data_IF_134185243842
#
_entry.id   IF_134185243842
#
_cell.length_a   1.000
_cell.length_b   1.000
_cell.length_c   1.000
_cell.angle_alpha   90.00
_cell.angle_beta   90.00
_cell.angle_gamma   90.00
#
_symmetry.space_group_name_H-M   'P 1'
#
loop_
_entity.id
_entity.type
_entity.pdbx_description
1 polymer ?
#
# COMPACT_ATOMS: atom_id res chain seq x y z
N UNK A 1 -21.13 -34.18 55.77
CA UNK A 1 -21.14 -33.91 54.36
C UNK A 1 -19.79 -33.21 53.59
N UNK A 2 -18.94 -33.73 53.08
CA UNK A 2 -17.90 -32.59 52.53
C UNK A 2 -18.25 -31.46 51.48
N UNK A 3 -17.63 -30.74 51.52
CA UNK A 3 -16.77 -29.55 50.83
C UNK A 3 -17.32 -29.49 49.45
N UNK A 4 -18.17 -28.51 49.00
CA UNK A 4 -18.11 -27.97 47.47
C UNK A 4 -16.99 -27.69 47.17
N UNK A 5 -16.65 -27.76 45.49
CA UNK A 5 -14.98 -28.20 44.91
C UNK A 5 -15.20 -26.52 44.27
N UNK A 6 -13.72 -26.00 44.17
CA UNK A 6 -13.02 -25.12 43.94
C UNK A 6 -13.18 -24.41 42.94
N UNK A 7 -13.45 -22.76 42.90
CA UNK A 7 -13.14 -22.40 41.94
C UNK A 7 -13.40 -22.63 39.87
N UNK A 8 -13.87 -22.27 39.33
CA UNK A 8 -13.89 -22.31 38.20
C UNK A 8 -12.70 -21.45 37.43
N UNK A 9 -12.24 -22.18 36.36
CA UNK A 9 -10.62 -21.42 35.60
C UNK A 9 -11.18 -19.87 34.97
N UNK A 10 -10.59 -18.99 35.30
CA UNK A 10 -10.67 -18.14 34.42
C UNK A 10 -10.25 -18.49 33.04
N UNK A 11 -11.04 -18.17 32.24
CA UNK A 11 -10.78 -18.36 31.12
C UNK A 11 -10.17 -16.88 30.59
N UNK A 12 -8.68 -17.20 30.31
CA UNK A 12 -7.83 -16.65 29.49
C UNK A 12 -8.28 -15.34 28.53
N UNK A 13 -8.53 -13.86 28.82
CA UNK A 13 -8.94 -12.74 28.52
C UNK A 13 -8.30 -11.71 28.43
N UNK A 14 -6.64 -12.25 28.49
CA UNK A 14 -5.51 -11.23 28.06
C UNK A 14 -5.47 -10.44 26.36
N UNK A 15 -6.06 -11.85 25.91
CA UNK A 15 -5.61 -11.34 24.53
C UNK A 15 -6.54 -10.41 23.59
N UNK A 16 -7.77 -10.46 24.52
CA UNK A 16 -9.03 -9.38 24.13
C UNK A 16 -8.84 -8.14 24.11
N UNK A 17 -8.32 -7.78 25.54
CA UNK A 17 -8.35 -6.37 25.66
C UNK A 17 -7.60 -5.78 25.04
N UNK A 18 -6.27 -6.10 24.42
CA UNK A 18 -5.58 -5.08 23.84
C UNK A 18 -5.57 -5.20 22.39
N UNK A 19 -6.39 -5.89 22.14
CA UNK A 19 -7.05 -5.44 20.46
C UNK A 19 -7.97 -4.34 20.23
N UNK A 20 -9.12 -4.31 21.35
CA UNK A 20 -10.33 -3.61 21.33
C UNK A 20 -9.58 -1.85 21.96
N UNK A 21 -8.44 -1.91 23.08
CA UNK A 21 -7.76 -0.67 22.85
C UNK A 21 -7.34 -0.07 21.88
N UNK A 22 -6.58 -1.05 20.45
CA UNK A 22 -6.50 -0.36 19.21
C UNK A 22 -7.17 0.10 18.62
N UNK A 23 -8.08 -0.45 18.34
CA UNK A 23 -9.20 -0.60 17.51
C UNK A 23 -10.15 1.55 17.91
N UNK A 24 -10.05 1.53 19.17
CA UNK A 24 -9.89 2.99 19.75
C UNK A 24 -9.30 4.13 19.32
N UNK A 25 -8.23 3.67 19.78
CA UNK A 25 -6.87 4.63 19.51
C UNK A 25 -7.12 4.75 18.18
N UNK A 26 -6.87 4.27 16.74
CA UNK A 26 -6.71 4.51 15.79
C UNK A 26 -8.14 5.31 14.69
N UNK A 27 -9.83 5.17 15.19
CA UNK A 27 -10.14 5.81 14.79
C UNK A 27 -10.45 7.68 14.84
N UNK A 28 -10.23 8.00 13.46
CA UNK A 28 -10.38 9.02 13.21
C UNK A 28 -9.13 10.07 13.13
N UNK A 29 -7.93 8.68 12.51
CA UNK A 29 -6.45 8.77 12.55
C UNK A 29 -6.91 8.72 10.67
N UNK A 30 -5.78 8.82 10.26
CA UNK A 30 -5.56 8.22 8.81
C UNK A 30 -4.93 6.60 8.68
N UNK A 31 -5.62 5.80 9.58
CA UNK A 31 -5.41 4.32 9.77
C UNK A 31 -7.18 3.75 9.16
N UNK A 32 -6.69 2.50 8.69
CA UNK A 32 -8.50 2.06 8.16
C UNK A 32 -8.66 1.13 9.48
N UNK A 33 -10.13 1.78 9.94
CA UNK A 33 -10.29 1.05 11.15
C UNK A 33 -10.67 -1.08 10.91
N UNK A 34 -10.74 -1.08 9.28
CA UNK A 34 -11.28 -2.20 8.94
C UNK A 34 -9.31 -3.66 8.72
N UNK A 35 -8.30 -3.35 8.08
CA UNK A 35 -7.16 -3.55 7.91
C UNK A 35 -6.01 -3.00 9.09
N UNK A 36 -6.17 -1.94 9.21
CA UNK A 36 -5.26 -1.58 10.64
C UNK A 36 -4.18 -0.51 9.75
N UNK A 37 -4.33 -0.64 8.05
CA UNK A 37 -3.02 0.37 7.38
C UNK A 37 -3.55 2.01 6.85
N UNK A 38 -2.48 2.40 7.08
CA UNK A 38 -2.56 3.84 6.99
C UNK A 38 -2.33 4.41 5.59
N UNK A 39 -3.69 5.15 4.81
CA UNK A 39 -3.87 5.46 3.73
C UNK A 39 -2.51 6.49 3.11
N UNK A 40 -1.86 7.31 4.51
CA UNK A 40 -1.05 8.41 4.35
C UNK A 40 -0.01 7.72 3.48
N UNK A 41 0.63 5.73 3.21
CA UNK A 41 1.37 5.57 3.00
C UNK A 41 1.52 5.08 1.60
N UNK A 42 0.35 6.15 0.80
CA UNK A 42 0.11 6.06 -0.88
C UNK A 42 0.61 7.35 -0.92
N UNK A 43 1.04 8.13 -0.10
CA UNK A 43 1.14 10.15 0.24
C UNK A 43 2.75 9.48 -1.03
N UNK A 44 3.67 9.17 -0.81
CA UNK A 44 5.02 9.42 -1.52
C UNK A 44 4.75 8.70 -2.99
N UNK A 45 4.14 8.24 -3.81
CA UNK A 45 3.72 7.80 -4.56
C UNK A 45 2.88 8.68 -5.27
N UNK A 46 1.72 9.50 -4.92
CA UNK A 46 0.89 10.71 -5.06
C UNK A 46 2.04 11.78 -5.88
N UNK A 47 3.07 12.12 -4.61
CA UNK A 47 4.06 13.07 -5.05
C UNK A 47 4.78 12.56 -5.98
N UNK A 48 5.39 11.55 -6.26
CA UNK A 48 5.96 11.04 -7.96
C UNK A 48 4.75 11.49 -9.00
N UNK A 49 3.51 11.13 -8.77
CA UNK A 49 2.15 11.79 -10.05
C UNK A 49 2.54 12.91 -10.02
N UNK A 50 2.28 13.74 -9.19
CA UNK A 50 2.62 15.04 -8.98
C UNK A 50 3.97 15.54 -10.08
N UNK A 51 5.03 15.31 -9.74
CA UNK A 51 6.51 15.26 -10.17
C UNK A 51 6.08 15.15 -11.76
N UNK A 52 5.88 14.02 -11.98
CA UNK A 52 5.66 13.24 -13.62
C UNK A 52 4.53 14.46 -14.35
N UNK A 53 3.59 15.06 -13.86
CA UNK A 53 2.71 15.67 -14.13
C UNK A 53 3.38 17.21 -14.44
N UNK A 54 4.18 17.51 -13.27
CA UNK A 54 5.15 19.06 -13.07
C UNK A 54 6.31 18.67 -14.48
N UNK A 55 6.75 17.82 -14.49
CA UNK A 55 8.02 17.04 -15.85
C UNK A 55 6.90 17.72 -17.59
N UNK A 56 5.84 17.39 -17.63
CA UNK A 56 5.31 17.93 -18.95
C UNK A 56 5.44 19.33 -19.30
N UNK A 57 5.43 20.28 -18.55
CA UNK A 57 5.54 21.61 -18.51
C UNK A 57 6.97 21.91 -18.33
N UNK A 58 7.61 21.36 -17.32
CA UNK A 58 8.97 21.58 -16.83
C UNK A 58 9.97 20.82 -16.83
N UNK A 59 10.45 19.96 -18.40
CA UNK A 59 11.59 18.81 -18.84
C UNK A 59 12.29 18.50 -17.71
N UNK A 60 13.22 19.63 -16.70
CA UNK A 60 14.84 19.55 -16.27
C UNK A 60 13.72 18.99 -14.89
N UNK A 61 12.98 18.70 -14.70
CA UNK A 61 12.36 18.03 -13.29
C UNK A 61 12.59 16.96 -13.16
N UNK A 62 12.97 16.19 -14.54
CA UNK A 62 13.16 14.46 -14.33
C UNK A 62 14.50 14.21 -13.61
N UNK A 63 15.23 15.94 -13.73
CA UNK A 63 16.57 14.77 -12.20
C UNK A 63 15.98 14.80 -11.11
N UNK A 64 15.17 15.29 -10.71
CA UNK A 64 14.34 14.93 -9.35
C UNK A 64 13.91 13.89 -9.13
N UNK A 65 12.84 13.37 -10.43
CA UNK A 65 12.67 12.21 -10.56
C UNK A 65 13.82 11.29 -10.19
N UNK A 66 14.51 11.35 -11.21
CA UNK A 66 15.81 9.93 -10.65
C UNK A 66 16.15 10.25 -9.63
N UNK A 67 16.25 11.17 -8.25
CA UNK A 67 16.25 11.13 -7.05
C UNK A 67 15.27 10.43 -6.13
N UNK A 68 14.52 10.02 -6.43
CA UNK A 68 13.55 9.61 -5.81
C UNK A 68 13.66 8.09 -5.60
N UNK A 69 13.34 7.59 -4.27
CA UNK A 69 13.82 6.18 -4.21
C UNK A 69 12.53 5.63 -2.91
N UNK A 70 12.41 3.99 -3.42
CA UNK A 70 11.31 3.18 -3.23
C UNK A 70 11.59 3.58 -1.07
N UNK A 71 10.23 3.59 -0.28
CA UNK A 71 10.42 3.70 1.18
C UNK A 71 9.90 2.30 1.64
N UNK A 72 10.31 2.04 2.31
CA UNK A 72 9.45 0.58 3.14
C UNK A 72 8.67 1.20 4.06
N UNK A 73 7.61 0.20 4.17
CA UNK A 73 6.27 1.07 4.69
C UNK A 73 6.75 1.80 6.38
N UNK A 74 7.32 0.89 7.34
CA UNK A 74 7.40 1.10 8.50
C UNK A 74 8.76 2.37 8.16
N UNK A 75 9.61 2.56 7.68
CA UNK A 75 10.63 3.28 7.59
C UNK A 75 9.81 4.97 7.32
N UNK A 76 9.27 4.70 6.06
CA UNK A 76 8.08 6.10 5.21
C UNK A 76 7.44 6.05 6.92
N UNK A 77 6.87 5.91 7.53
CA UNK A 77 6.41 6.47 8.78
C UNK A 77 7.34 6.82 9.79
N UNK A 78 8.42 6.37 10.30
CA UNK A 78 9.42 6.72 11.07
C UNK A 78 9.69 8.20 10.15
N UNK A 79 10.22 8.15 9.15
CA UNK A 79 10.44 9.31 8.59
C UNK A 79 9.45 10.46 8.03
N UNK A 80 7.92 9.97 7.94
CA UNK A 80 7.30 10.71 7.96
C UNK A 80 7.02 12.45 8.79
N UNK A 81 7.24 12.19 10.07
CA UNK A 81 7.05 13.19 10.86
C UNK A 81 5.64 13.57 11.61
N UNK A 82 4.81 12.50 11.02
CA UNK A 82 3.31 12.26 11.72
C UNK A 82 3.86 12.45 12.92
N UNK A 83 2.57 13.04 13.52
CA UNK A 83 2.62 12.58 15.50
C UNK A 83 2.20 11.46 15.61
N UNK A 84 1.11 10.80 14.70
CA UNK A 84 0.70 9.50 14.93
C UNK A 84 1.69 8.30 14.28
N UNK A 85 3.09 8.26 14.26
CA UNK A 85 4.28 7.44 13.92
C UNK A 85 3.92 6.06 14.57
N UNK A 86 4.31 6.10 15.79
CA UNK A 86 4.49 4.84 16.56
C UNK A 86 3.09 3.85 16.59
N UNK A 87 1.59 5.35 16.74
CA UNK A 87 0.49 3.98 16.51
C UNK A 87 0.21 3.46 15.38
N UNK A 88 0.83 4.14 14.14
CA UNK A 88 0.27 3.65 12.74
C UNK A 88 1.13 2.15 12.79
N UNK A 89 2.64 2.31 13.14
CA UNK A 89 3.28 0.97 13.31
C UNK A 89 2.80 -0.24 13.73
N UNK A 90 2.55 0.52 15.20
CA UNK A 90 1.82 -0.49 16.17
C UNK A 90 0.27 -1.41 15.37
N UNK A 91 -0.19 -0.33 14.69
CA UNK A 91 -1.50 -0.98 14.37
C UNK A 91 -1.25 -1.59 12.51
N UNK A 92 -0.16 -1.25 11.97
CA UNK A 92 0.22 -2.54 10.62
C UNK A 92 0.42 -3.35 11.67
N UNK A 93 1.71 -3.73 12.95
CA UNK A 93 2.03 -5.03 13.43
C UNK A 93 0.60 -5.87 13.91
N UNK A 94 -0.53 -5.47 14.06
CA UNK A 94 -1.96 -5.95 14.60
C UNK A 94 -2.54 -6.12 12.82
N UNK A 95 -2.30 -5.57 11.87
CA UNK A 95 -2.75 -5.56 10.79
C UNK A 95 -2.50 -7.77 9.85
N UNK A 96 -3.44 -8.00 9.14
CA UNK A 96 -3.54 -9.59 8.88
C UNK A 96 -1.93 -9.24 8.13
N UNK A 97 -1.47 -10.49 7.96
CA UNK A 97 -0.33 -10.83 7.20
C UNK A 97 -1.10 -10.70 5.33
N UNK A 98 -2.55 -10.91 5.39
CA UNK A 98 -2.49 -11.09 3.81
C UNK A 98 -2.81 -9.69 3.05
N UNK A 99 -3.77 -8.54 3.71
CA UNK A 99 -3.34 -7.51 3.54
C UNK A 99 -2.17 -6.57 3.47
N UNK A 100 -1.09 -7.11 4.56
CA UNK A 100 0.05 -6.49 4.09
C UNK A 100 1.16 -7.22 3.02
N UNK A 101 0.63 -8.41 2.94
CA UNK A 101 1.58 -8.90 1.90
C UNK A 101 0.49 -8.26 0.42
N UNK A 102 -0.37 -8.24 0.30
CA UNK A 102 -0.87 -7.41 -1.19
C UNK A 102 -0.63 -6.16 -1.27
N UNK A 103 -0.87 -5.26 -0.23
CA UNK A 103 -0.40 -3.70 -0.25
C UNK A 103 0.96 -3.65 -0.98
N UNK A 104 1.99 -4.60 -0.24
CA UNK A 104 3.31 -5.05 -0.32
C UNK A 104 3.94 -5.00 -1.98
N UNK A 105 2.94 -5.91 -2.28
CA UNK A 105 3.08 -6.47 -3.87
C UNK A 105 2.38 -5.69 -4.83
N UNK A 106 1.40 -4.71 -3.99
CA UNK A 106 1.10 -3.81 -5.22
C UNK A 106 2.04 -2.42 -5.17
N UNK A 107 2.53 -2.22 -3.78
CA UNK A 107 3.97 -1.14 -4.03
C UNK A 107 4.91 -1.39 -4.26
N UNK A 108 5.27 -2.49 -4.11
CA UNK A 108 6.31 -2.90 -5.02
C UNK A 108 6.35 -2.87 -6.41
N UNK A 109 4.87 -3.11 -6.98
CA UNK A 109 4.69 -3.00 -8.15
C UNK A 109 4.75 -1.13 -9.09
N UNK A 110 4.07 -0.60 -8.63
CA UNK A 110 4.51 0.92 -8.07
C UNK A 110 5.85 1.46 -8.47
N UNK A 111 6.82 1.20 -7.55
CA UNK A 111 8.39 0.91 -6.91
C UNK A 111 9.38 0.95 -8.69
N UNK A 112 8.87 -0.30 -8.60
CA UNK A 112 9.33 -0.95 -10.05
C UNK A 112 8.86 -0.01 -11.41
N UNK A 113 7.74 -0.01 -11.64
CA UNK A 113 6.92 0.59 -12.51
C UNK A 113 8.07 2.36 -12.71
N UNK A 114 8.23 3.01 -11.23
CA UNK A 114 9.15 4.27 -11.15
C UNK A 114 10.17 4.23 -11.58
N UNK A 115 11.28 2.68 -11.55
CA UNK A 115 12.28 2.83 -10.90
C UNK A 115 12.55 2.57 -12.94
N UNK A 116 11.58 1.97 -13.75
CA UNK A 116 11.93 1.14 -15.17
C UNK A 116 11.29 2.60 -16.03
N UNK A 117 10.62 3.67 -15.80
CA UNK A 117 10.58 5.31 -15.96
C UNK A 117 11.23 5.96 -15.72
N UNK A 118 11.98 6.19 -14.49
CA UNK A 118 13.49 6.82 -14.40
C UNK A 118 14.21 6.28 -15.31
N UNK A 119 14.95 4.77 -15.62
CA UNK A 119 15.51 4.50 -16.31
C UNK A 119 15.23 4.54 -17.84
N UNK A 120 14.33 4.42 -17.93
CA UNK A 120 13.62 4.89 -19.39
C UNK A 120 13.84 6.28 -19.98
N UNK A 121 13.41 7.22 -19.09
CA UNK A 121 13.72 8.68 -19.16
C UNK A 121 14.68 9.19 -19.42
N UNK A 122 16.35 8.33 -19.79
CA UNK A 122 18.17 8.68 -19.73
C UNK A 122 18.21 7.29 -20.85
N UNK A 123 18.80 8.19 -21.80
CA UNK A 123 19.47 7.30 -22.78
C UNK A 123 20.79 8.24 -23.18
N UNK A 124 21.62 7.15 -23.05
CA UNK A 124 22.89 7.31 -23.24
C UNK A 124 23.77 8.38 -22.81
N UNK A 125 23.01 8.89 -21.18
CA UNK A 125 23.77 9.53 -20.38
C UNK A 125 22.84 10.74 -20.61
N UNK A 126 21.77 10.91 -21.79
CA UNK A 126 20.66 12.23 -21.82
C UNK A 126 19.75 11.98 -21.65
N UNK A 127 18.84 12.95 -20.91
CA UNK A 127 16.96 12.76 -20.79
C UNK A 127 16.79 12.77 -22.26
N UNK A 128 15.85 11.70 -22.94
CA UNK A 128 14.73 12.14 -23.97
C UNK A 128 14.57 13.34 -24.31
N UNK A 129 14.08 13.72 -25.36
CA UNK A 129 13.60 14.39 -26.49
C UNK A 129 12.17 14.68 -25.61
N UNK A 130 11.67 16.16 -25.30
CA UNK A 130 10.23 16.76 -24.42
C UNK A 130 9.67 15.99 -25.36
N UNK A 131 8.58 15.28 -26.55
CA UNK A 131 7.85 14.59 -26.81
C UNK A 131 7.86 13.03 -26.38
N UNK A 132 8.99 12.60 -26.07
CA UNK A 132 9.13 10.72 -25.85
C UNK A 132 9.31 11.40 -24.54
N UNK A 133 9.35 12.34 -23.84
CA UNK A 133 9.45 12.26 -21.95
C UNK A 133 8.26 12.44 -21.82
N UNK A 134 6.98 13.76 -22.46
CA UNK A 134 6.04 13.78 -22.47
C UNK A 134 5.09 12.26 -22.76
N UNK A 135 5.26 11.80 -23.26
CA UNK A 135 4.60 9.93 -23.48
C UNK A 135 4.90 9.09 -22.32
N UNK A 136 6.24 9.21 -22.01
CA UNK A 136 6.56 8.37 -21.10
C UNK A 136 6.06 8.94 -19.51
N UNK A 137 5.92 9.71 -18.73
CA UNK A 137 5.48 10.49 -18.19
C UNK A 137 3.53 10.45 -18.03
N UNK A 138 3.07 10.54 -19.07
CA UNK A 138 1.54 10.32 -19.06
C UNK A 138 1.39 9.16 -18.60
N UNK A 139 1.99 7.89 -19.70
CA UNK A 139 1.40 6.37 -19.43
C UNK A 139 1.93 6.42 -18.21
N UNK A 140 3.11 6.45 -17.92
CA UNK A 140 3.55 6.02 -16.18
C UNK A 140 2.73 6.80 -15.29
N UNK A 141 2.14 8.10 -15.27
CA UNK A 141 0.94 8.60 -14.43
C UNK A 141 -0.11 7.71 -14.38
N UNK A 142 -0.57 7.34 -15.67
CA UNK A 142 -2.08 6.44 -15.43
C UNK A 142 -1.88 4.82 -14.79
N UNK A 143 -0.44 4.28 -15.18
CA UNK A 143 0.11 2.96 -14.54
C UNK A 143 -0.14 3.21 -12.81
N UNK A 144 0.35 4.58 -12.21
CA UNK A 144 0.27 4.54 -10.75
C UNK A 144 -0.64 5.24 -10.92
N UNK A 145 -1.67 5.62 -11.55
CA UNK A 145 -3.24 6.09 -10.47
C UNK A 145 -3.51 4.76 -10.79
N UNK A 146 -4.21 3.83 -11.63
CA UNK A 146 -4.51 2.79 -11.38
C UNK A 146 -3.93 1.77 -10.00
N UNK A 147 -2.85 1.99 -9.92
CA UNK A 147 -2.48 1.32 -8.74
C UNK A 147 -2.48 1.85 -7.44
N UNK A 148 -2.74 3.09 -7.23
CA UNK A 148 -2.73 3.60 -6.06
C UNK A 148 -4.46 3.67 -5.88
N UNK A 149 -5.13 3.67 -6.70
CA UNK A 149 -6.74 3.13 -6.51
C UNK A 149 -6.90 1.81 -5.91
N UNK A 150 -6.09 0.67 -6.65
CA UNK A 150 -5.88 -0.81 -6.14
C UNK A 150 -5.73 -0.85 -4.49
N UNK A 151 -4.35 -0.12 -4.01
CA UNK A 151 -3.73 0.11 -2.73
C UNK A 151 -4.94 0.39 -2.04
N UNK A 152 -5.53 1.54 -2.25
CA UNK A 152 -6.79 2.39 -1.67
C UNK A 152 -7.70 2.13 -1.33
N UNK A 153 -8.25 0.75 -2.18
CA UNK A 153 -9.52 -0.42 -2.31
C UNK A 153 -8.88 -1.61 -1.20
N UNK A 154 -7.83 -1.33 -1.24
CA UNK A 154 -6.86 -2.64 -0.03
C UNK A 154 -6.75 -2.33 1.23
N UNK A 155 -6.30 -0.80 1.36
CA UNK A 155 -6.61 -0.19 2.71
C UNK A 155 -7.67 0.13 3.48
N UNK A 156 -8.50 -0.04 2.43
CA UNK A 156 -9.91 1.00 2.98
C UNK A 156 -10.87 -0.38 3.24
N UNK A 157 -10.66 -1.58 2.20
CA UNK A 157 -11.48 -2.69 2.27
C UNK A 157 -11.13 -3.93 2.92
N UNK A 158 -9.81 -4.42 2.73
CA UNK A 158 -9.13 -5.65 2.41
C UNK A 158 -9.00 -6.49 1.33
N UNK A 159 -7.94 -7.17 1.11
CA UNK A 159 -7.54 -7.91 -0.24
C UNK A 159 -9.27 -9.21 -0.54
N UNK A 160 -9.08 -9.40 1.04
CA UNK A 160 -10.51 -10.47 0.56
C UNK A 160 -11.81 -10.05 0.18
N UNK A 161 -11.65 -8.48 0.80
CA UNK A 161 -13.33 -8.00 0.11
C UNK A 161 -13.11 -7.41 -1.50
N UNK A 162 -11.50 -7.10 -1.94
CA UNK A 162 -11.32 -6.37 -3.50
C UNK A 162 -11.92 -8.02 -3.89
N UNK A 163 -11.12 -8.94 -3.62
CA UNK A 163 -11.20 -10.16 -4.53
C UNK A 163 -12.73 -10.67 -4.53
N UNK A 164 -13.38 -10.60 -4.03
CA UNK A 164 -14.91 -10.77 -3.53
C UNK A 164 -15.42 -9.99 -4.63
N UNK A 165 -15.59 -9.10 -4.50
CA UNK A 165 -16.39 -8.19 -5.24
C UNK A 165 -16.07 -8.72 -6.46
N UNK A 166 -15.18 -8.74 -6.80
CA UNK A 166 -14.85 -9.14 -8.34
C UNK A 166 -14.73 -10.43 -8.84
N UNK A 167 -15.69 -11.34 -7.81
CA UNK A 167 -15.48 -13.10 -7.91
C UNK A 167 -14.33 -14.04 -7.94
N UNK A 168 -13.26 -13.81 -7.69
CA UNK A 168 -11.68 -13.88 -7.71
C UNK A 168 -11.69 -14.86 -6.37
N UNK A 169 -11.78 -16.31 -6.78
CA UNK A 169 -11.08 -17.04 -5.33
C UNK A 169 -9.56 -16.76 -5.29
N UNK A 170 -8.98 -16.03 -4.22
CA UNK A 170 -8.51 -16.49 -3.52
C UNK A 170 -7.66 -17.63 -2.75
N UNK A 171 -6.84 -18.22 -4.22
CA UNK A 171 -6.19 -19.81 -3.54
C UNK A 171 -5.53 -19.64 -2.72
N UNK A 172 -5.46 -19.66 -1.36
CA UNK A 172 -4.32 -20.06 -0.45
C UNK A 172 -3.56 -21.12 -0.61
N UNK A 173 -2.02 -20.93 -0.93
CA UNK A 173 -0.77 -20.79 -0.66
C UNK A 173 0.56 -20.62 -1.07
N UNK A 174 1.27 -19.94 -0.56
CA UNK A 174 2.70 -19.85 -0.49
C UNK A 174 2.99 -18.28 -1.55
N UNK A 175 3.63 -17.56 -1.07
CA UNK A 175 4.24 -16.44 -0.98
C UNK A 175 4.90 -16.24 -2.46
N UNK A 176 5.05 -17.58 -3.41
CA UNK A 176 4.96 -17.31 -5.05
C UNK A 176 3.37 -16.68 -5.81
N UNK A 177 2.28 -16.92 -4.71
CA UNK A 177 1.32 -16.74 -5.78
C UNK A 177 0.65 -15.30 -5.32
N UNK A 178 1.21 -14.22 -4.71
CA UNK A 178 1.07 -12.65 -3.85
C UNK A 178 1.30 -11.77 -5.28
N UNK A 179 2.13 -12.01 -6.09
CA UNK A 179 1.58 -11.29 -7.38
C UNK A 179 1.20 -11.68 -8.30
N UNK A 180 0.73 -13.01 -8.76
CA UNK A 180 -0.75 -13.19 -9.63
C UNK A 180 -1.60 -12.96 -8.62
N UNK A 181 -1.84 -13.11 -7.59
CA UNK A 181 -2.91 -12.58 -6.74
C UNK A 181 -3.41 -10.82 -7.44
N UNK A 182 -1.99 -10.10 -7.11
CA UNK A 182 -2.18 -9.08 -7.67
C UNK A 182 -2.56 -8.97 -9.16
N UNK A 183 -1.74 -9.58 -9.85
CA UNK A 183 -2.16 -8.95 -11.15
C UNK A 183 -3.76 -9.70 -11.53
N UNK A 184 -4.43 -10.58 -10.72
CA UNK A 184 -5.84 -10.90 -11.21
C UNK A 184 -6.33 -9.67 -10.28
N UNK A 185 -6.72 -9.63 -9.31
CA UNK A 185 -6.86 -8.05 -8.40
C UNK A 185 -6.84 -6.89 -9.59
N UNK A 186 -5.71 -6.34 -10.50
CA UNK A 186 -5.53 -5.16 -11.26
C UNK A 186 -6.64 -5.80 -11.89
N UNK A 187 -6.41 -6.77 -13.11
CA UNK A 187 -7.68 -7.37 -14.00
C UNK A 187 -8.79 -7.12 -13.79
N UNK A 188 -8.96 -7.59 -12.88
CA UNK A 188 -10.53 -7.70 -12.50
C UNK A 188 -11.10 -6.13 -11.96
N UNK A 189 -10.33 -5.05 -11.46
CA UNK A 189 -10.63 -4.01 -11.13
C UNK A 189 -10.69 -2.91 -12.57
N UNK A 190 -10.05 -3.12 -13.56
CA UNK A 190 -9.91 -2.73 -15.23
C UNK A 190 -10.87 -2.95 -15.81
N UNK A 191 -12.10 -4.14 -15.22
CA UNK A 191 -12.97 -5.07 -16.16
C UNK A 191 -13.58 -3.90 -16.36
N UNK A 192 -14.20 -2.72 -15.03
CA UNK A 192 -15.70 -2.46 -14.95
C UNK A 192 -15.13 -1.16 -14.95
N UNK A 193 -14.28 -0.34 -16.15
CA UNK A 193 -14.11 0.82 -16.10
C UNK A 193 -14.49 1.14 -17.84
#
# INVERSE_FOLDING_TARGET
>A
MPSLPKELPERRSAGRRKSDDIHQRIVGKSISPITYLATDYLNHFNEVIMLLDMILDMPELVNELSAWQPKDYVKHFHESGLSDQELIIEAYQAASDEDRNILLAITNEMERIIQDSISAAWKDGQALDEISLSVLCTTTTEKLRERINLASAVINSGAASVAERHNIALTHTSINDTQATVDILFDAFHKQV
#
